data_IF_453495147824
#
_entry.id   IF_453495147824
#
_cell.length_a   1.000
_cell.length_b   1.000
_cell.length_c   1.000
_cell.angle_alpha   90.00
_cell.angle_beta   90.00
_cell.angle_gamma   90.00
#
_symmetry.space_group_name_H-M   'P 1'
#
loop_
_entity.id
_entity.type
_entity.pdbx_description
1 polymer ?
#
# COMPACT_ATOMS: atom_id res chain seq x y z
N UNK A 1 -27.21 7.62 6.58
CA UNK A 1 -25.60 7.46 6.22
C UNK A 1 -26.00 7.70 4.80
N UNK A 2 -24.45 8.12 4.09
CA UNK A 2 -24.41 7.71 2.59
C UNK A 2 -23.40 6.38 2.99
N UNK A 3 -24.10 5.83 1.60
CA UNK A 3 -23.01 4.46 1.26
C UNK A 3 -22.03 4.22 0.64
N UNK A 4 -21.60 3.46 0.69
CA UNK A 4 -19.97 3.40 -0.13
C UNK A 4 -19.96 2.73 -1.39
N UNK A 5 -19.11 3.23 -2.04
CA UNK A 5 -19.23 3.33 -3.29
C UNK A 5 -18.19 2.02 -4.05
N UNK A 6 -17.68 0.93 -4.57
CA UNK A 6 -17.14 0.31 -5.13
C UNK A 6 -16.90 0.30 -6.32
N UNK A 7 -15.55 1.22 -7.01
CA UNK A 7 -15.30 1.09 -8.28
C UNK A 7 -13.75 0.27 -8.39
N UNK A 8 -13.26 0.56 -9.39
CA UNK A 8 -11.92 0.08 -10.35
C UNK A 8 -11.46 1.74 -11.01
N UNK A 9 -10.98 1.94 -10.70
CA UNK A 9 -10.53 3.28 -11.74
C UNK A 9 -9.10 2.86 -12.44
N UNK A 10 -9.30 2.76 -13.60
CA UNK A 10 -7.73 2.69 -14.86
C UNK A 10 -6.80 3.65 -14.72
N UNK A 11 -5.21 4.26 -15.06
CA UNK A 11 -4.33 4.80 -14.53
C UNK A 11 -4.34 5.97 -14.72
N UNK A 12 -5.49 6.50 -16.58
CA UNK A 12 -5.79 7.79 -16.82
C UNK A 12 -7.47 8.33 -16.22
N UNK A 13 -7.37 7.75 -14.47
CA UNK A 13 -8.27 8.40 -13.70
C UNK A 13 -10.14 7.93 -14.31
N UNK A 14 -10.04 7.18 -15.29
CA UNK A 14 -11.70 6.83 -15.51
C UNK A 14 -11.96 5.73 -14.83
N UNK A 15 -12.96 5.10 -14.50
CA UNK A 15 -13.43 4.08 -14.29
C UNK A 15 -13.28 2.89 -15.28
N UNK A 16 -12.84 1.67 -15.00
CA UNK A 16 -12.79 0.32 -15.54
C UNK A 16 -13.86 -0.65 -15.34
N UNK A 17 -15.03 -0.48 -14.40
CA UNK A 17 -15.62 -1.33 -13.69
C UNK A 17 -17.40 -0.83 -13.94
N UNK A 18 -17.96 -1.64 -13.52
CA UNK A 18 -19.27 -0.88 -12.91
C UNK A 18 -19.28 -0.08 -11.76
N UNK A 19 -20.16 1.00 -11.40
CA UNK A 19 -19.97 1.68 -10.40
C UNK A 19 -21.28 0.95 -9.14
N UNK A 20 -20.93 0.45 -8.35
CA UNK A 20 -21.51 0.07 -7.23
C UNK A 20 -21.70 0.34 -6.40
N UNK A 21 -23.26 0.49 -5.77
CA UNK A 21 -23.79 1.17 -4.57
C UNK A 21 -24.59 0.69 -3.87
N UNK A 22 -25.79 0.16 -4.77
CA UNK A 22 -27.19 0.05 -4.41
C UNK A 22 -27.18 -1.12 -3.67
N UNK A 23 -26.49 -2.52 -4.30
CA UNK A 23 -26.36 -3.47 -3.94
C UNK A 23 -25.37 -4.03 -3.34
N UNK A 24 -25.32 -5.07 -2.49
CA UNK A 24 -24.17 -6.13 -2.39
C UNK A 24 -23.65 -6.95 -3.50
N UNK A 25 -22.57 -7.20 -3.72
CA UNK A 25 -21.58 -8.08 -4.72
C UNK A 25 -20.80 -8.50 -5.24
N UNK A 26 -19.88 -8.75 -5.81
CA UNK A 26 -18.55 -8.91 -6.30
C UNK A 26 -18.41 -8.26 -7.53
N UNK A 27 -17.69 -7.27 -7.40
CA UNK A 27 -16.89 -6.41 -8.89
C UNK A 27 -15.68 -7.02 -9.39
N UNK A 28 -15.54 -7.43 -10.95
CA UNK A 28 -14.83 -7.58 -11.74
C UNK A 28 -14.65 -6.49 -12.36
N UNK A 29 -13.34 -6.06 -12.98
CA UNK A 29 -12.36 -5.63 -13.81
C UNK A 29 -11.08 -5.90 -14.37
N UNK A 30 -10.85 -6.18 -15.89
CA UNK A 30 -10.03 -6.23 -16.46
C UNK A 30 -8.46 -5.71 -16.25
N UNK A 31 -7.76 -5.40 -16.25
CA UNK A 31 -6.78 -4.60 -15.79
C UNK A 31 -5.45 -5.30 -16.88
N UNK A 32 -5.33 -3.98 -17.79
CA UNK A 32 -4.10 -4.07 -18.51
C UNK A 32 -3.29 -3.45 -18.03
N UNK A 33 -1.95 -4.10 -17.80
CA UNK A 33 -0.64 -3.54 -17.20
C UNK A 33 -0.18 -2.76 -18.40
N UNK A 34 -0.24 -3.06 -19.62
CA UNK A 34 0.58 -2.13 -20.57
C UNK A 34 -0.22 -0.19 -20.59
N UNK A 35 -1.52 -0.35 -20.42
CA UNK A 35 -1.82 0.90 -20.62
C UNK A 35 -1.30 1.60 -19.36
N UNK A 36 -0.41 1.23 -18.52
CA UNK A 36 0.26 2.03 -17.20
C UNK A 36 1.54 2.31 -17.94
N UNK A 37 1.54 1.92 -19.06
CA UNK A 37 3.66 2.38 -19.70
C UNK A 37 3.56 4.32 -20.16
N UNK A 38 2.14 4.68 -20.64
CA UNK A 38 2.16 5.83 -20.97
C UNK A 38 2.04 6.82 -19.90
N UNK A 39 0.85 6.61 -19.43
CA UNK A 39 0.91 7.56 -17.94
C UNK A 39 1.86 7.94 -17.34
N UNK A 40 2.64 6.45 -17.17
CA UNK A 40 4.20 6.99 -16.40
C UNK A 40 5.01 7.73 -16.96
N UNK A 41 5.48 7.05 -17.95
CA UNK A 41 6.35 8.26 -19.01
C UNK A 41 6.01 9.84 -19.12
N UNK A 42 4.46 10.26 -19.18
CA UNK A 42 4.69 11.53 -18.60
C UNK A 42 4.46 12.08 -17.72
N UNK A 43 4.57 11.14 -16.30
CA UNK A 43 4.46 11.67 -15.20
C UNK A 43 5.54 10.74 -13.73
N UNK A 44 6.48 10.37 -14.27
CA UNK A 44 7.13 9.42 -13.62
C UNK A 44 7.83 10.48 -12.51
N UNK A 45 6.54 10.03 -11.07
CA UNK A 45 7.04 10.58 -9.79
C UNK A 45 7.90 10.44 -9.28
N UNK A 46 8.70 8.90 -9.54
CA UNK A 46 9.78 8.60 -8.88
C UNK A 46 10.96 8.70 -9.41
N UNK A 47 11.16 9.08 -10.64
CA UNK A 47 12.12 9.35 -11.86
C UNK A 47 11.88 11.05 -12.11
N UNK A 48 11.68 11.10 -13.31
CA UNK A 48 12.10 11.92 -13.89
C UNK A 48 11.67 13.76 -13.26
N UNK A 49 10.29 13.57 -12.48
CA UNK A 49 9.72 14.71 -11.37
C UNK A 49 10.37 14.87 -10.22
N UNK A 50 10.94 13.90 -9.64
CA UNK A 50 11.56 14.08 -8.64
C UNK A 50 13.17 14.82 -8.94
N UNK A 51 13.26 15.70 -7.63
CA UNK A 51 14.71 16.66 -7.76
C UNK A 51 15.59 16.07 -6.46
N UNK A 52 15.58 15.40 -6.82
CA UNK A 52 16.74 14.32 -5.85
C UNK A 52 18.15 15.62 -5.38
N UNK A 53 18.07 16.81 -6.19
CA UNK A 53 19.56 17.50 -5.89
C UNK A 53 18.54 18.66 -4.30
N UNK A 54 17.42 18.39 -4.02
CA UNK A 54 16.63 19.29 -3.11
C UNK A 54 15.67 18.61 -2.60
N UNK A 55 15.28 17.29 -2.87
CA UNK A 55 14.69 16.81 -1.66
C UNK A 55 15.03 15.34 -1.43
N UNK A 56 15.05 14.39 -0.19
CA UNK A 56 15.55 13.55 0.25
C UNK A 56 14.17 13.02 1.58
N UNK A 57 14.20 12.06 0.78
CA UNK A 57 13.52 10.53 1.45
C UNK A 57 13.98 9.69 1.91
N UNK A 58 13.68 9.67 3.57
CA UNK A 58 14.39 8.21 4.21
C UNK A 58 13.25 7.69 4.66
N UNK A 59 12.92 6.28 4.70
CA UNK A 59 12.01 5.36 5.52
C UNK A 59 12.77 4.57 5.95
N UNK A 60 12.53 4.25 7.32
CA UNK A 60 12.84 3.49 8.82
C UNK A 60 11.55 2.21 8.25
N UNK A 61 12.53 0.95 7.59
CA UNK A 61 11.65 0.03 7.81
C UNK A 61 11.67 -1.39 8.88
N UNK A 62 12.42 -0.15 9.99
CA UNK A 62 12.22 -1.28 11.06
C UNK A 62 10.71 -1.63 11.59
N UNK A 63 10.59 -3.29 11.71
CA UNK A 63 9.48 -3.46 12.31
C UNK A 63 9.32 -2.93 13.52
N UNK A 64 8.21 -1.91 13.64
CA UNK A 64 7.36 -1.31 15.06
C UNK A 64 6.01 -2.41 15.32
N UNK A 65 6.80 -3.40 16.44
CA UNK A 65 5.78 -4.14 17.25
C UNK A 65 5.34 -3.92 17.99
N UNK A 66 4.09 -3.68 18.15
CA UNK A 66 3.12 -3.38 19.34
C UNK A 66 3.46 -3.76 20.70
N UNK A 67 3.82 -4.80 21.02
CA UNK A 67 4.66 -5.16 21.98
C UNK A 67 5.62 -5.46 22.11
N UNK A 68 6.93 -5.57 23.22
CA UNK A 68 7.89 -5.95 23.47
C UNK A 68 8.12 -6.56 24.69
N UNK A 69 8.77 -8.03 24.88
CA UNK A 69 8.71 -8.92 25.65
C UNK A 69 10.15 -8.35 26.35
N UNK A 70 10.15 -7.87 27.72
CA UNK A 70 11.56 -7.71 28.65
C UNK A 70 11.75 -8.94 29.47
N UNK A 71 12.84 -10.18 29.30
CA UNK A 71 12.78 -11.04 30.00
C UNK A 71 13.98 -10.27 31.44
N UNK A 72 13.35 -10.24 32.34
CA UNK A 72 13.86 -10.34 33.96
C UNK A 72 15.26 -11.23 34.05
N UNK A 73 16.37 -10.64 34.06
CA UNK A 73 17.46 -11.59 34.31
C UNK A 73 17.46 -12.17 35.90
N UNK A 74 16.10 -13.27 35.54
CA UNK A 74 16.12 -14.21 37.22
C UNK A 74 17.29 -15.03 36.83
N UNK A 75 18.35 -14.71 37.34
CA UNK A 75 19.15 -15.92 38.17
C UNK A 75 18.75 -16.64 38.53
N UNK A 76 18.27 -17.69 38.43
CA UNK A 76 17.73 -19.43 39.15
C UNK A 76 18.53 -20.44 38.68
N UNK A 77 19.77 -20.55 38.87
CA UNK A 77 20.07 -21.67 38.97
C UNK A 77 19.39 -23.01 38.12
N UNK A 78 19.54 -23.33 36.88
CA UNK A 78 19.10 -24.30 35.86
C UNK A 78 19.87 -25.70 36.33
N UNK A 79 19.30 -26.52 37.17
CA UNK A 79 19.14 -27.81 37.54
C UNK A 79 17.76 -28.69 37.19
N UNK A 80 17.80 -28.66 35.51
CA UNK A 80 16.52 -29.35 35.30
C UNK A 80 17.19 -30.68 34.08
N UNK A 81 16.42 -31.80 33.90
CA UNK A 81 17.69 -32.39 33.06
C UNK A 81 17.15 -32.15 32.14
#
# INVERSE_FOLDING_TARGET
SPRGISVAIGPNGTPISEIMQAEEGLLYADVDLAACVEPKQLHDLVGGYNRFDIFHLTVDRTAQRPIHFQFGSDSTDTRIC
#
